data_IF_380671428092
#
_entry.id   IF_380671428092
#
_cell.length_a   1.000
_cell.length_b   1.000
_cell.length_c   1.000
_cell.angle_alpha   90.00
_cell.angle_beta   90.00
_cell.angle_gamma   90.00
#
_symmetry.space_group_name_H-M   'P 1'
#
loop_
_entity.id
_entity.type
_entity.pdbx_description
1 polymer ?
#
# COMPACT_ATOMS: atom_id res chain seq x y z
N UNK A 1 -12.01 -12.38 9.74
CA UNK A 1 -11.06 -11.66 8.42
C UNK A 1 -10.73 -10.68 8.78
N UNK A 2 -9.81 -10.00 8.72
CA UNK A 2 -9.42 -8.34 8.31
C UNK A 2 -9.10 -8.31 7.05
N UNK A 3 -10.00 -7.34 6.77
CA UNK A 3 -10.13 -6.98 4.89
C UNK A 3 -8.72 -6.32 4.38
N UNK A 4 -8.41 -7.12 3.42
CA UNK A 4 -7.16 -6.34 2.35
C UNK A 4 -7.50 -5.50 1.33
N UNK A 5 -6.91 -4.41 1.01
CA UNK A 5 -6.90 -3.56 -0.07
C UNK A 5 -5.76 -3.37 -1.18
N UNK A 6 -5.68 -3.32 -2.49
CA UNK A 6 -4.78 -3.58 -3.11
C UNK A 6 -4.08 -1.91 -3.16
N UNK A 7 -2.76 -1.77 -3.33
CA UNK A 7 -2.55 -0.64 -2.99
C UNK A 7 -1.15 -0.11 -4.54
N UNK A 8 -0.89 0.58 -5.29
CA UNK A 8 0.42 0.61 -6.28
C UNK A 8 1.59 1.74 -5.13
N UNK A 9 2.51 1.12 -5.10
CA UNK A 9 3.72 1.55 -4.72
C UNK A 9 4.02 2.78 -5.12
N UNK A 10 4.31 4.36 -4.29
CA UNK A 10 5.05 5.49 -5.14
C UNK A 10 6.47 5.50 -4.86
N UNK A 11 7.13 5.02 -3.77
CA UNK A 11 7.89 4.75 -3.79
C UNK A 11 8.14 3.55 -2.96
N UNK A 12 9.41 3.49 -2.87
CA UNK A 12 10.10 1.64 -2.22
C UNK A 12 9.69 1.43 -1.26
N UNK A 13 9.43 0.70 -0.61
CA UNK A 13 9.43 0.37 0.60
C UNK A 13 9.93 -1.02 0.92
N UNK A 14 10.75 -0.95 2.21
CA UNK A 14 11.53 -1.96 2.61
C UNK A 14 9.97 -3.13 2.82
N UNK A 15 10.50 -4.23 2.75
CA UNK A 15 9.94 -5.12 2.72
C UNK A 15 8.16 -5.66 2.12
N UNK A 16 8.06 -4.54 1.40
CA UNK A 16 6.89 -4.73 0.71
C UNK A 16 6.84 -4.33 -0.76
N UNK A 17 8.19 -3.62 -1.09
CA UNK A 17 7.98 -3.98 -3.01
C UNK A 17 8.65 -2.55 -3.59
N UNK A 18 8.94 -2.39 -4.50
CA UNK A 18 9.20 -1.31 -5.58
C UNK A 18 8.57 -0.97 -5.87
N UNK A 19 8.73 0.68 -6.36
CA UNK A 19 8.24 1.52 -7.04
C UNK A 19 6.88 1.39 -8.47
N UNK A 20 5.55 1.11 -8.52
CA UNK A 20 4.79 0.51 -9.37
C UNK A 20 4.36 -0.85 -8.91
N UNK A 21 4.42 -1.51 -8.12
CA UNK A 21 4.42 -2.45 -7.98
C UNK A 21 2.86 -2.53 -7.58
N UNK A 22 1.81 -3.47 -7.35
CA UNK A 22 0.93 -3.34 -6.60
C UNK A 22 0.83 -4.80 -5.72
N UNK A 23 0.31 -4.03 -4.35
CA UNK A 23 0.52 -4.98 -3.43
C UNK A 23 -0.98 -5.08 -2.66
N UNK A 24 -1.02 -6.33 -2.15
CA UNK A 24 -2.12 -6.47 -1.24
C UNK A 24 -1.61 -6.47 0.00
N UNK A 25 -2.02 -5.58 1.03
CA UNK A 25 -1.93 -5.52 2.50
C UNK A 25 -3.74 -5.24 3.06
N UNK A 26 -3.33 -5.14 4.55
CA UNK A 26 -4.30 -5.15 5.38
C UNK A 26 -5.35 -3.61 5.11
N UNK A 27 -6.21 -3.51 5.36
CA UNK A 27 -7.08 -1.86 4.99
C UNK A 27 -6.99 -1.03 6.00
N UNK A 28 -5.73 -1.75 7.00
CA UNK A 28 -5.21 -0.29 8.23
C UNK A 28 -4.14 0.29 8.27
N UNK A 29 -3.20 -0.98 7.09
CA UNK A 29 -1.59 -0.55 6.97
C UNK A 29 -1.72 0.62 5.92
N UNK A 30 -2.50 0.42 4.79
CA UNK A 30 -2.87 1.13 3.69
C UNK A 30 -3.63 2.20 3.89
N UNK A 31 -4.87 2.62 5.36
CA UNK A 31 -5.08 3.75 5.33
C UNK A 31 -4.60 4.65 6.45
N UNK A 32 -4.08 3.62 7.30
CA UNK A 32 -3.19 4.66 8.47
C UNK A 32 -1.69 4.76 8.18
N UNK A 33 -1.28 4.04 7.67
CA UNK A 33 0.63 4.45 6.85
C UNK A 33 0.83 4.93 5.68
N UNK A 34 0.16 4.04 4.57
CA UNK A 34 1.46 4.27 3.49
C UNK A 34 -0.02 5.56 2.64
N UNK A 35 -1.11 5.55 2.55
CA UNK A 35 -1.42 6.65 1.97
C UNK A 35 -1.52 7.64 2.42
N UNK A 36 -1.46 8.08 4.23
CA UNK A 36 -1.43 9.52 4.82
C UNK A 36 -0.14 10.07 4.24
N UNK A 37 1.09 9.06 4.37
CA UNK A 37 2.31 9.45 3.75
C UNK A 37 2.68 9.71 2.52
N UNK A 38 1.93 9.14 1.44
CA UNK A 38 2.12 9.58 0.10
C UNK A 38 3.10 8.24 -0.32
N UNK A 39 3.05 7.09 0.48
CA UNK A 39 3.78 6.02 -0.03
C UNK A 39 3.31 4.66 -1.31
N UNK A 40 2.16 4.81 -0.65
CA UNK A 40 1.17 4.28 -2.04
C UNK A 40 -0.02 4.93 -2.39
N UNK A 41 -0.63 4.65 -3.20
CA UNK A 41 -1.88 5.19 -3.64
C UNK A 41 -2.81 4.00 -4.07
N UNK A 42 -4.35 4.01 -4.02
CA UNK A 42 -5.18 3.01 -3.86
C UNK A 42 -5.69 2.28 -5.40
N UNK A 43 -5.09 1.34 -5.74
CA UNK A 43 -6.01 0.78 -6.83
C UNK A 43 -7.25 0.87 -7.05
N UNK A 44 -7.56 0.79 -8.70
CA UNK A 44 -8.99 1.43 -8.37
C UNK A 44 -8.96 0.35 -9.49
#
# INVERSE_FOLDING_TARGET
MGKHLEVILRRKVEDLGDVGDVVSVRSGYARNYLLPQGLAYAAT
#
